data_IF_129549282014
#
_entry.id   IF_129549282014
#
_cell.length_a   1.000
_cell.length_b   1.000
_cell.length_c   1.000
_cell.angle_alpha   90.00
_cell.angle_beta   90.00
_cell.angle_gamma   90.00
#
_symmetry.space_group_name_H-M   'P 1'
#
loop_
_entity.id
_entity.type
_entity.pdbx_description
1 polymer ?
#
# COMPACT_ATOMS: atom_id res chain seq x y z
N UNK A 1 -7.12 1.12 13.11
CA UNK A 1 -7.89 1.95 12.62
C UNK A 1 -8.76 0.88 10.95
N UNK A 2 -9.65 1.00 10.58
CA UNK A 2 -10.49 0.32 10.05
C UNK A 2 -9.71 1.36 8.75
N UNK A 3 -9.67 0.52 7.12
CA UNK A 3 -9.40 1.12 6.10
C UNK A 3 -9.92 2.71 5.63
N UNK A 4 -11.14 3.00 5.91
CA UNK A 4 -12.24 3.64 6.04
C UNK A 4 -11.43 4.98 6.55
N UNK A 5 -10.80 4.92 7.63
CA UNK A 5 -10.62 5.75 8.87
C UNK A 5 -8.86 6.29 7.83
N UNK A 6 -7.87 5.48 7.54
CA UNK A 6 -6.92 5.99 7.17
C UNK A 6 -7.13 6.70 5.48
N UNK A 7 -8.16 6.49 4.65
CA UNK A 7 -9.13 7.20 3.27
C UNK A 7 -9.15 8.83 4.31
N UNK A 8 -9.53 8.71 4.91
CA UNK A 8 -10.70 9.95 5.70
C UNK A 8 -9.33 11.03 6.07
N UNK A 9 -8.78 10.21 6.51
CA UNK A 9 -7.26 10.92 7.61
C UNK A 9 -6.14 11.14 6.82
N UNK A 10 -6.23 10.68 5.31
CA UNK A 10 -5.08 11.22 4.25
C UNK A 10 -5.72 12.18 3.80
N UNK A 11 -6.61 12.37 3.39
CA UNK A 11 -7.85 13.50 2.72
C UNK A 11 -7.47 14.78 3.53
N UNK A 12 -8.13 14.72 4.74
CA UNK A 12 -7.88 15.57 5.87
C UNK A 12 -5.94 15.86 6.08
N UNK A 13 -5.33 15.52 6.15
CA UNK A 13 -4.09 15.69 6.03
C UNK A 13 -3.21 16.09 4.95
N UNK A 14 -3.46 15.86 3.72
CA UNK A 14 -3.78 16.29 2.41
C UNK A 14 -3.76 17.75 2.27
N UNK A 15 -4.99 18.00 2.69
CA UNK A 15 -5.56 19.45 2.81
C UNK A 15 -4.77 19.96 3.90
N UNK A 16 -4.55 19.55 4.90
CA UNK A 16 -3.28 20.69 5.93
C UNK A 16 -2.27 20.88 5.43
N UNK A 17 -1.86 19.79 4.31
CA UNK A 17 -0.39 20.15 4.44
C UNK A 17 -0.68 21.20 2.84
N UNK A 18 -1.92 21.37 2.62
CA UNK A 18 -1.78 22.05 0.64
C UNK A 18 -1.83 23.51 1.69
N UNK A 19 -2.34 23.67 2.71
CA UNK A 19 -2.62 24.85 3.48
C UNK A 19 -1.31 25.85 4.26
N UNK A 20 -0.25 24.70 3.95
CA UNK A 20 1.10 25.58 4.65
C UNK A 20 1.93 26.46 4.14
N UNK A 21 1.93 28.10 4.85
CA UNK A 21 2.67 28.80 4.06
C UNK A 21 4.21 28.48 3.78
N UNK A 22 4.45 28.92 2.59
CA UNK A 22 5.96 28.83 1.98
C UNK A 22 6.56 28.94 3.07
N UNK A 23 6.70 30.14 3.90
CA UNK A 23 8.25 30.66 4.83
C UNK A 23 7.96 29.85 6.30
N UNK A 24 8.54 29.19 6.13
CA UNK A 24 9.16 28.36 7.16
C UNK A 24 9.78 28.66 8.39
N UNK A 25 9.24 28.71 9.31
CA UNK A 25 9.49 28.74 10.75
C UNK A 25 10.05 27.57 11.95
N UNK A 26 10.49 27.37 12.40
CA UNK A 26 11.35 26.22 12.81
C UNK A 26 9.75 25.61 13.38
N UNK A 27 9.01 26.26 14.19
CA UNK A 27 7.77 25.76 14.45
C UNK A 27 6.66 25.11 13.42
N UNK A 28 6.75 25.87 12.00
CA UNK A 28 6.25 25.29 10.97
C UNK A 28 6.73 24.18 10.55
N UNK A 29 7.75 24.24 10.71
CA UNK A 29 8.83 23.14 9.89
C UNK A 29 8.43 21.62 10.58
N UNK A 30 8.56 21.40 12.07
CA UNK A 30 8.55 20.53 12.52
C UNK A 30 6.92 19.78 12.65
N UNK A 31 5.77 20.63 12.64
CA UNK A 31 4.14 20.39 12.02
C UNK A 31 4.11 19.83 11.27
N UNK A 32 5.15 20.39 10.00
CA UNK A 32 4.72 19.96 8.25
C UNK A 32 5.14 18.60 8.61
N UNK A 33 6.48 18.31 9.09
CA UNK A 33 7.16 17.01 9.10
C UNK A 33 6.44 15.82 9.74
N UNK A 34 5.69 16.29 10.93
CA UNK A 34 4.71 15.76 11.61
C UNK A 34 3.69 14.93 11.04
N UNK A 35 3.07 15.91 9.94
CA UNK A 35 1.78 15.82 9.31
C UNK A 35 2.21 14.72 8.05
N UNK A 36 3.53 15.07 7.25
CA UNK A 36 3.62 14.50 6.31
C UNK A 36 4.55 12.99 6.70
N UNK A 37 4.56 12.69 7.91
CA UNK A 37 5.23 11.18 8.47
C UNK A 37 4.02 10.71 8.71
N UNK A 38 2.01 11.29 9.37
CA UNK A 38 1.09 10.94 9.36
C UNK A 38 0.54 10.54 8.22
N UNK A 39 0.83 11.22 7.17
CA UNK A 39 0.00 10.95 5.60
C UNK A 39 1.09 9.50 5.10
N UNK A 40 2.27 9.75 4.93
CA UNK A 40 2.97 8.58 4.71
C UNK A 40 2.48 7.40 5.51
N UNK A 41 2.37 7.63 6.79
CA UNK A 41 1.94 6.40 7.18
C UNK A 41 0.29 5.54 6.71
N UNK A 42 -0.64 6.75 6.48
CA UNK A 42 -1.60 6.36 6.03
C UNK A 42 -1.71 5.70 4.68
N UNK A 43 -0.47 6.45 3.88
CA UNK A 43 -0.57 5.52 2.29
C UNK A 43 0.60 4.42 2.31
N UNK A 44 0.85 3.80 3.40
CA UNK A 44 1.53 2.49 4.11
C UNK A 44 0.37 1.59 4.24
N UNK A 45 -0.38 2.50 5.22
CA UNK A 45 -1.80 1.48 5.74
C UNK A 45 -2.26 1.22 4.38
N UNK A 46 -2.39 2.02 3.44
CA UNK A 46 -3.64 1.65 1.89
C UNK A 46 -2.36 0.55 0.99
N UNK A 47 -1.11 0.11 1.61
CA UNK A 47 -0.32 -0.28 0.72
C UNK A 47 -0.62 0.49 -0.89
N UNK A 48 -0.39 2.06 -0.62
CA UNK A 48 -0.09 3.28 -1.84
C UNK A 48 1.12 3.57 -1.98
N UNK A 49 2.93 2.51 -2.10
CA UNK A 49 3.89 3.50 -2.32
C UNK A 49 4.13 4.73 -2.88
N UNK A 50 3.15 4.90 -4.80
CA UNK A 50 3.32 6.01 -5.05
C UNK A 50 2.81 7.44 -4.10
N UNK A 51 1.94 6.98 -3.53
CA UNK A 51 1.58 8.28 -2.99
C UNK A 51 1.67 8.72 -2.13
N UNK A 52 2.87 7.83 -1.40
CA UNK A 52 3.58 7.59 0.04
C UNK A 52 4.54 8.57 -0.59
N UNK A 53 5.30 7.77 -1.33
CA UNK A 53 6.29 8.39 -1.91
C UNK A 53 6.47 10.12 -2.73
N UNK A 54 5.37 10.45 -2.77
CA UNK A 54 5.18 11.89 -2.97
C UNK A 54 4.67 13.12 -1.82
N UNK A 55 4.26 12.25 -0.85
CA UNK A 55 3.94 12.78 0.52
C UNK A 55 5.56 12.98 0.98
N UNK A 56 6.58 12.09 0.86
CA UNK A 56 7.47 12.12 1.44
C UNK A 56 8.04 13.28 0.68
N UNK A 57 8.12 13.41 -0.57
CA UNK A 57 8.90 14.58 -1.69
C UNK A 57 8.33 15.65 -1.37
N UNK A 58 7.25 16.02 -0.35
CA UNK A 58 6.64 17.40 0.30
C UNK A 58 7.68 18.24 0.94
N UNK A 59 8.15 17.12 1.67
CA UNK A 59 9.50 17.89 2.79
C UNK A 59 10.85 17.91 1.75
N UNK A 60 10.87 17.96 0.70
CA UNK A 60 11.78 18.53 -0.36
C UNK A 60 13.52 18.64 0.53
N UNK A 61 13.97 19.85 0.34
CA UNK A 61 15.15 20.53 1.54
C UNK A 61 14.86 20.77 2.65
N UNK A 62 13.49 20.81 3.11
CA UNK A 62 13.51 20.95 4.47
C UNK A 62 13.18 19.97 5.56
N UNK A 63 13.91 18.90 5.24
CA UNK A 63 14.30 18.17 6.28
C UNK A 63 15.67 17.81 5.97
N UNK A 64 16.65 17.94 7.62
CA UNK A 64 17.71 17.82 7.63
C UNK A 64 18.12 16.27 8.09
N UNK A 65 19.06 15.58 8.10
CA UNK A 65 19.61 14.47 8.62
C UNK A 65 19.79 14.97 10.02
N UNK A 66 19.85 16.15 10.75
CA UNK A 66 20.05 16.40 12.15
C UNK A 66 18.54 16.74 12.36
N UNK A 67 17.52 16.70 12.21
CA UNK A 67 15.92 16.68 12.43
C UNK A 67 16.20 15.19 13.40
N UNK A 68 15.64 15.49 14.55
CA UNK A 68 15.05 14.10 15.57
C UNK A 68 14.64 12.91 14.87
N UNK A 69 13.47 13.60 14.34
CA UNK A 69 12.95 12.31 13.41
C UNK A 69 13.52 11.61 12.05
N UNK A 70 15.08 12.06 11.97
CA UNK A 70 15.97 10.81 11.08
C UNK A 70 15.71 9.70 10.86
N UNK A 71 15.41 9.04 12.20
CA UNK A 71 15.38 8.03 11.84
C UNK A 71 14.05 7.44 11.47
N UNK A 72 12.86 8.20 11.82
CA UNK A 72 11.84 7.69 11.50
C UNK A 72 11.70 7.91 9.79
N UNK A 73 11.81 8.91 9.60
CA UNK A 73 12.45 9.53 8.07
C UNK A 73 12.90 8.03 7.17
N UNK A 74 13.49 7.48 7.75
CA UNK A 74 14.95 6.51 7.25
C UNK A 74 14.02 5.13 6.92
N UNK A 75 12.97 4.81 8.04
CA UNK A 75 12.59 3.83 7.76
C UNK A 75 11.07 3.92 6.83
N UNK A 76 10.88 4.87 7.09
CA UNK A 76 9.32 5.39 6.28
C UNK A 76 10.12 5.27 4.60
N UNK A 77 11.00 5.62 4.41
CA UNK A 77 11.64 5.86 2.94
C UNK A 77 11.85 4.23 2.85
N UNK A 78 12.62 3.48 3.63
CA UNK A 78 12.82 1.92 3.48
C UNK A 78 11.68 1.28 3.20
N UNK A 79 10.21 1.70 3.78
CA UNK A 79 9.00 0.95 3.63
C UNK A 79 8.52 1.18 2.29
N UNK A 80 8.37 2.60 1.95
CA UNK A 80 7.71 3.26 0.53
C UNK A 80 8.58 2.48 -0.71
N UNK A 81 10.10 2.42 -0.25
CA UNK A 81 11.25 2.05 -1.35
C UNK A 81 10.38 0.08 -1.96
N UNK A 82 10.42 -0.55 -0.30
CA UNK A 82 10.35 -1.47 -0.65
C UNK A 82 9.05 -1.85 -1.69
N UNK A 83 7.60 -1.13 -1.12
CA UNK A 83 6.29 -1.25 -1.37
C UNK A 83 6.35 -1.23 -3.26
N UNK A 84 7.29 0.03 -3.35
CA UNK A 84 6.82 0.23 -4.65
C UNK A 84 7.73 -0.94 -5.87
N UNK A 85 9.12 -1.00 -5.07
CA UNK A 85 9.48 -2.65 -5.76
C UNK A 85 9.17 -3.30 -6.02
N UNK A 86 8.23 -3.86 -4.51
CA UNK A 86 7.69 -5.03 -4.94
C UNK A 86 6.51 -5.02 -6.02
N UNK A 87 5.51 -3.95 -5.61
CA UNK A 87 4.75 -3.23 -6.57
C UNK A 87 5.04 -3.80 -7.90
N UNK A 88 5.60 -3.23 -8.69
CA UNK A 88 6.75 -3.32 -9.79
C UNK A 88 7.30 -4.54 -10.16
N UNK A 89 8.29 -5.40 -9.48
CA UNK A 89 7.99 -6.93 -9.21
C UNK A 89 6.72 -7.62 -9.97
N UNK A 90 5.83 -7.94 -9.02
CA UNK A 90 4.79 -8.32 -9.51
C UNK A 90 4.28 -7.89 -10.88
N UNK A 91 4.10 -6.67 -11.17
CA UNK A 91 3.96 -6.10 -12.39
C UNK A 91 4.26 -6.91 -13.17
N UNK A 92 6.03 -6.57 -13.36
CA UNK A 92 7.06 -7.02 -14.55
C UNK A 92 6.85 -8.86 -14.65
N UNK A 93 6.55 -9.73 -13.41
CA UNK A 93 6.66 -11.41 -13.33
C UNK A 93 4.72 -11.44 -13.77
N UNK A 94 4.62 -10.99 -13.67
CA UNK A 94 2.53 -10.81 -14.02
C UNK A 94 2.82 -10.48 -16.17
N UNK A 95 3.25 -9.27 -15.97
CA UNK A 95 2.82 -8.93 -17.26
C UNK A 95 3.39 -9.52 -18.53
N UNK A 96 5.17 -9.12 -18.14
CA UNK A 96 6.35 -9.77 -18.92
C UNK A 96 6.07 -11.06 -19.32
N UNK A 97 6.96 -11.58 -17.81
CA UNK A 97 7.72 -13.04 -17.85
C UNK A 97 6.40 -14.25 -17.67
N UNK A 98 5.32 -13.43 -17.36
CA UNK A 98 4.34 -14.66 -16.90
C UNK A 98 4.74 -15.71 -15.99
N UNK A 99 5.88 -15.19 -15.16
CA UNK A 99 5.72 -16.08 -13.91
C UNK A 99 5.19 -15.69 -12.45
N UNK A 100 3.92 -16.92 -12.74
CA UNK A 100 3.49 -16.23 -11.69
C UNK A 100 3.86 -17.04 -10.42
N UNK A 101 5.06 -17.95 -10.34
CA UNK A 101 5.55 -18.03 -8.95
C UNK A 101 6.22 -17.13 -8.77
N UNK A 102 6.65 -16.11 -8.99
CA UNK A 102 7.62 -14.86 -8.62
C UNK A 102 6.52 -13.99 -8.67
N UNK A 103 5.66 -13.56 -9.32
CA UNK A 103 4.37 -13.10 -8.51
C UNK A 103 3.92 -13.11 -6.94
N UNK A 104 3.37 -14.41 -7.06
CA UNK A 104 2.85 -15.27 -5.75
C UNK A 104 4.04 -15.11 -4.54
N UNK A 105 5.07 -15.21 -4.51
CA UNK A 105 6.31 -14.94 -3.72
C UNK A 105 6.62 -13.51 -3.53
N UNK A 106 6.92 -12.85 -3.93
CA UNK A 106 6.88 -11.21 -4.22
C UNK A 106 5.42 -10.56 -3.51
N UNK A 107 4.20 -11.47 -3.60
CA UNK A 107 3.18 -11.09 -2.17
C UNK A 107 3.66 -11.58 -1.31
N UNK A 108 3.49 -12.99 -1.26
CA UNK A 108 4.32 -13.24 0.45
C UNK A 108 5.15 -12.48 0.86
N UNK A 109 6.61 -12.36 0.17
CA UNK A 109 7.66 -11.51 1.35
C UNK A 109 6.83 -10.20 1.51
N UNK A 110 5.62 -9.47 0.62
CA UNK A 110 5.29 -8.30 1.06
C UNK A 110 4.06 -8.63 2.32
N UNK A 111 3.12 -9.55 2.40
CA UNK A 111 2.21 -9.68 3.21
C UNK A 111 3.33 -9.74 4.67
N UNK A 112 4.40 -10.46 4.86
CA UNK A 112 5.01 -11.20 5.77
C UNK A 112 5.68 -9.54 6.54
N UNK A 113 6.36 -8.98 5.82
CA UNK A 113 6.74 -7.21 6.30
C UNK A 113 5.71 -6.20 6.54
N UNK A 114 4.96 -6.68 5.98
CA UNK A 114 3.82 -5.28 6.31
C UNK A 114 3.26 -5.85 7.90
N UNK A 115 3.39 -6.86 8.16
CA UNK A 115 2.76 -7.57 9.68
C UNK A 115 3.77 -6.60 11.11
N UNK A 116 5.28 -6.49 10.13
CA UNK A 116 5.98 -5.76 11.49
C UNK A 116 5.61 -4.14 11.42
N UNK A 117 4.77 -3.67 10.18
CA UNK A 117 4.92 -1.98 9.94
C UNK A 117 3.86 -1.46 11.05
N UNK A 118 3.01 -1.96 12.11
CA UNK A 118 1.91 -1.26 12.66
C UNK A 118 0.88 -1.47 12.54
N UNK A 119 0.22 -0.83 11.36
CA UNK A 119 -0.56 -1.06 11.05
C UNK A 119 -1.72 -2.27 11.40
N UNK A 120 -2.85 -2.84 11.39
CA UNK A 120 -3.19 -3.75 11.52
C UNK A 120 -4.46 -4.10 9.90
N UNK A 121 -3.30 -4.67 9.00
CA UNK A 121 -3.84 -5.27 7.79
C UNK A 121 -4.22 -6.82 7.89
N UNK A 122 -5.56 -6.83 7.53
CA UNK A 122 -6.28 -7.67 6.50
C UNK A 122 -5.72 -7.90 6.03
N UNK A 123 -4.75 -9.53 6.25
CA UNK A 123 -4.03 -10.04 5.24
C UNK A 123 -5.07 -10.88 4.06
N UNK A 124 -6.37 -11.38 4.70
CA UNK A 124 -7.18 -11.60 3.52
C UNK A 124 -7.74 -10.58 2.41
N UNK A 125 -7.63 -9.44 2.68
CA UNK A 125 -8.23 -8.33 2.07
C UNK A 125 -7.56 -6.88 2.10
N UNK A 126 -6.20 -7.44 1.42
CA UNK A 126 -5.24 -6.46 1.71
C UNK A 126 -6.11 -4.99 0.04
N UNK A 127 -5.71 -3.66 0.96
CA UNK A 127 -6.22 -2.79 -0.19
C UNK A 127 -5.41 -2.56 -1.16
N UNK A 128 -5.74 -2.07 -2.17
CA UNK A 128 -5.86 -2.10 -4.06
C UNK A 128 -5.81 -3.19 -4.86
N UNK A 129 -5.00 -3.12 -5.27
CA UNK A 129 -4.81 -4.41 -6.58
C UNK A 129 -4.54 -6.09 -5.65
N UNK A 130 -3.82 -5.48 -4.60
CA UNK A 130 -2.82 -6.67 -4.17
C UNK A 130 -3.88 -7.59 -3.84
N UNK A 131 -4.88 -7.93 -3.38
CA UNK A 131 -5.75 -8.71 -3.38
C UNK A 131 -6.32 -9.47 -4.94
N UNK A 132 -6.30 -9.08 -5.64
CA UNK A 132 -6.77 -9.47 -7.14
C UNK A 132 -5.76 -10.19 -7.53
N UNK A 133 -4.03 -9.19 -7.83
CA UNK A 133 -3.08 -10.51 -7.78
C UNK A 133 -2.50 -11.77 -7.49
N UNK A 134 -3.26 -11.64 -5.87
CA UNK A 134 -2.75 -12.98 -5.07
C UNK A 134 -4.21 -13.76 -5.73
N UNK A 135 -5.26 -13.77 -6.18
CA UNK A 135 -6.09 -14.66 -6.69
C UNK A 135 -5.34 -15.30 -7.87
N UNK A 136 -5.26 -14.08 -8.60
CA UNK A 136 -5.00 -14.53 -10.69
C UNK A 136 -3.51 -15.46 -9.92
N UNK A 137 -2.73 -14.80 -9.32
CA UNK A 137 -1.53 -15.73 -9.03
C UNK A 137 -1.67 -17.38 -8.65
N UNK A 138 -2.54 -17.35 -7.67
CA UNK A 138 -3.11 -18.46 -7.55
C UNK A 138 -3.47 -19.50 -8.14
N UNK A 139 -4.37 -18.86 -9.44
CA UNK A 139 -5.34 -19.15 -9.90
C UNK A 139 -4.22 -19.98 -11.28
N UNK A 140 -3.39 -18.86 -11.67
CA UNK A 140 -2.22 -19.54 -12.58
C UNK A 140 -1.34 -20.79 -12.52
N UNK A 141 -0.90 -20.77 -10.85
CA UNK A 141 -0.32 -21.92 -9.99
C UNK A 141 -1.23 -23.07 -10.07
N UNK A 142 -2.22 -22.74 -10.56
CA UNK A 142 -3.14 -24.43 -9.82
C UNK A 142 -3.59 -24.54 -8.68
N UNK A 143 -3.40 -23.45 -7.56
CA UNK A 143 -4.30 -23.41 -6.63
C UNK A 143 -5.57 -22.32 -6.04
N UNK A 144 -6.43 -23.60 -7.40
CA UNK A 144 -7.78 -23.16 -6.98
C UNK A 144 -8.49 -22.85 -5.97
N UNK A 145 -8.35 -23.79 -4.65
CA UNK A 145 -8.96 -23.70 -3.43
C UNK A 145 -8.45 -22.51 -2.98
N UNK A 146 -7.56 -21.93 -2.62
CA UNK A 146 -6.74 -21.27 -2.12
C UNK A 146 -7.17 -19.83 -2.84
N UNK A 147 -7.09 -19.96 -4.00
CA UNK A 147 -8.11 -18.75 -4.49
C UNK A 147 -9.43 -18.60 -4.43
N UNK A 148 -9.78 -19.65 -4.19
CA UNK A 148 -11.34 -19.51 -4.01
C UNK A 148 -11.61 -18.92 -2.72
N UNK A 149 -10.38 -19.55 -1.61
CA UNK A 149 -10.35 -19.00 -0.12
C UNK A 149 -10.71 -17.26 0.06
N UNK A 150 -9.36 -16.98 -0.73
CA UNK A 150 -9.41 -15.33 -0.78
C UNK A 150 -10.51 -14.82 -1.10
N UNK A 151 -11.18 -15.46 -2.51
CA UNK A 151 -12.41 -14.77 -3.22
C UNK A 151 -13.83 -14.80 -2.09
N UNK A 152 -14.00 -15.95 -1.28
CA UNK A 152 -14.75 -15.98 -0.49
C UNK A 152 -14.71 -15.01 0.58
N UNK A 153 -13.74 -14.56 1.20
CA UNK A 153 -13.05 -13.56 2.38
C UNK A 153 -13.52 -12.53 2.05
N UNK A 154 -13.25 -12.16 0.66
CA UNK A 154 -13.62 -10.75 -0.22
C UNK A 154 -14.93 -10.37 -0.23
N UNK A 155 -15.69 -11.77 -0.45
CA UNK A 155 -17.00 -11.28 -0.86
C UNK A 155 -17.90 -11.02 0.71
N UNK A 156 -17.72 -11.58 1.90
CA UNK A 156 -18.39 -11.65 3.19
C UNK A 156 -17.20 -9.88 3.37
N UNK A 157 -17.00 -9.06 3.28
CA UNK A 157 -16.13 -8.01 3.36
C UNK A 157 -16.93 -6.79 2.65
N UNK A 158 -17.50 -5.98 3.65
CA UNK A 158 -18.15 -4.50 3.21
C UNK A 158 -17.49 -3.56 2.38
N UNK A 159 -16.31 -3.39 2.59
CA UNK A 159 -15.11 -2.78 1.69
C UNK A 159 -14.83 -3.55 0.30
N UNK A 160 -15.58 -4.11 -0.35
CA UNK A 160 -15.56 -4.35 -1.64
C UNK A 160 -15.76 -3.97 -2.41
N UNK A 161 -15.26 -2.91 -3.75
CA UNK A 161 -15.66 -2.12 -4.78
C UNK A 161 -15.73 -2.98 -6.06
N UNK A 162 -17.17 -2.46 -6.83
CA UNK A 162 -17.64 -2.98 -8.26
C UNK A 162 -16.53 -3.73 -9.35
N UNK A 163 -15.35 -2.96 -9.28
CA UNK A 163 -14.28 -2.85 -10.18
C UNK A 163 -13.22 -4.42 -9.45
N UNK A 164 -13.55 -4.91 -8.32
CA UNK A 164 -12.99 -6.24 -8.03
C UNK A 164 -14.15 -7.87 -8.28
N UNK A 165 -15.30 -7.16 -8.43
CA UNK A 165 -16.19 -7.59 -8.93
C UNK A 165 -16.10 -8.30 -10.06
N UNK A 166 -15.94 -7.35 -11.31
CA UNK A 166 -15.89 -7.78 -12.56
C UNK A 166 -14.64 -8.67 -12.81
N UNK A 167 -13.34 -8.32 -12.31
CA UNK A 167 -12.14 -9.07 -12.20
C UNK A 167 -12.21 -10.42 -11.81
N UNK A 168 -12.95 -10.77 -10.64
CA UNK A 168 -13.15 -11.79 -10.11
C UNK A 168 -14.31 -13.06 -11.01
N UNK A 169 -15.19 -12.06 -11.40
CA UNK A 169 -16.07 -12.56 -12.36
C UNK A 169 -15.45 -13.48 -13.47
N UNK A 170 -14.58 -12.27 -14.18
CA UNK A 170 -14.03 -12.94 -15.32
C UNK A 170 -12.64 -13.81 -14.88
N UNK A 171 -11.97 -14.52 -13.67
CA UNK A 171 -11.29 -15.36 -13.29
C UNK A 171 -11.86 -16.39 -13.07
N UNK A 172 -12.99 -16.18 -12.07
CA UNK A 172 -13.99 -16.97 -11.74
C UNK A 172 -14.31 -18.02 -13.23
N UNK A 173 -14.76 -17.85 -14.56
CA UNK A 173 -15.26 -17.94 -15.86
C UNK A 173 -14.20 -18.82 -16.38
N UNK A 174 -12.59 -18.38 -16.10
CA UNK A 174 -11.15 -18.74 -16.50
C UNK A 174 -10.85 -20.19 -15.66
N UNK A 175 -11.62 -20.40 -14.61
CA UNK A 175 -11.53 -21.61 -13.83
C UNK A 175 -12.05 -22.37 -13.28
N UNK A 176 -13.17 -22.83 -13.81
CA UNK A 176 -14.36 -23.72 -14.13
C UNK A 176 -14.16 -23.77 -15.70
#
# INVERSE_FOLDING_TARGET
MARGHYQLASKDLEEAISRFDPVMTKKNRSTLITRVFRLVRCYLALLDGPRARSALSKLGAQFSSDEPDSSEHKTLCSRVKFLIATEESIKHSRLTDRNWQMAFQSIQLMEREIIGWGPKFNLALLPGLWTCWKVESLAHLGKTVEAEEVLDQCSKSADFTMQYVLFITQTRFQLL
#
